data_IF_251452290627
#
_entry.id   IF_251452290627
#
_cell.length_a   1.000
_cell.length_b   1.000
_cell.length_c   1.000
_cell.angle_alpha   90.00
_cell.angle_beta   90.00
_cell.angle_gamma   90.00
#
_symmetry.space_group_name_H-M   'P 1'
#
loop_
_entity.id
_entity.type
_entity.pdbx_description
1 polymer ?
#
# COMPACT_ATOMS: atom_id res chain seq x y z
N UNK A 1 -19.46 5.94 0.13
CA UNK A 1 -18.38 6.84 -1.00
C UNK A 1 -19.05 6.51 -2.21
N UNK A 2 -19.23 7.82 -3.12
CA UNK A 2 -19.35 8.53 -4.38
C UNK A 2 -18.96 8.12 -5.47
N UNK A 3 -17.32 7.72 -5.57
CA UNK A 3 -17.33 7.08 -7.04
C UNK A 3 -16.12 8.22 -7.20
N UNK A 4 -16.01 8.64 -6.11
CA UNK A 4 -14.60 9.97 -6.76
C UNK A 4 -13.56 9.18 -7.02
N UNK A 5 -12.96 8.37 -6.12
CA UNK A 5 -11.72 8.00 -6.75
C UNK A 5 -12.13 7.15 -8.53
N UNK A 6 -12.66 6.73 -8.44
CA UNK A 6 -13.35 5.92 -9.96
C UNK A 6 -13.70 6.72 -10.72
N UNK A 7 -13.73 7.73 -10.77
CA UNK A 7 -13.37 8.88 -11.41
C UNK A 7 -12.37 9.79 -12.40
N UNK A 8 -11.36 9.73 -11.02
CA UNK A 8 -10.31 9.54 -11.18
C UNK A 8 -9.59 8.73 -11.94
N UNK A 9 -9.53 7.19 -11.28
CA UNK A 9 -9.15 6.22 -12.31
C UNK A 9 -9.40 6.64 -13.83
N UNK A 10 -10.29 6.84 -14.05
CA UNK A 10 -10.97 6.68 -15.59
C UNK A 10 -10.07 8.01 -15.95
N UNK A 11 -10.11 9.01 -15.57
CA UNK A 11 -9.47 10.19 -16.48
C UNK A 11 -7.93 10.10 -16.34
N UNK A 12 -7.08 8.95 -15.58
CA UNK A 12 -5.50 8.54 -15.64
C UNK A 12 -5.63 7.63 -16.61
N UNK A 13 -6.31 6.29 -16.62
CA UNK A 13 -6.46 5.15 -17.12
C UNK A 13 -7.68 5.18 -17.89
N UNK A 14 -8.01 5.84 -18.88
CA UNK A 14 -9.07 5.73 -19.74
C UNK A 14 -9.33 4.14 -20.38
N UNK A 15 -8.14 3.58 -20.83
CA UNK A 15 -8.43 2.31 -21.72
C UNK A 15 -8.49 1.26 -20.48
N UNK A 16 -7.97 0.94 -19.41
CA UNK A 16 -8.23 0.45 -18.53
C UNK A 16 -9.56 0.39 -17.85
N UNK A 17 -9.99 1.77 -17.74
CA UNK A 17 -11.66 1.78 -17.13
C UNK A 17 -12.46 1.16 -18.38
N UNK A 18 -12.40 0.76 -20.00
CA UNK A 18 -12.80 0.20 -20.65
C UNK A 18 -13.41 -1.45 -20.28
N UNK A 19 -12.16 -1.82 -19.68
CA UNK A 19 -11.57 -3.44 -19.13
C UNK A 19 -12.41 -3.85 -18.15
N UNK A 20 -12.73 -2.52 -17.32
CA UNK A 20 -13.57 -2.43 -15.65
C UNK A 20 -14.88 -2.59 -15.23
N UNK A 21 -15.07 -4.00 -14.79
CA UNK A 21 -17.07 -4.41 -15.02
C UNK A 21 -17.33 -4.27 -13.64
N UNK A 22 -16.58 -3.84 -12.47
CA UNK A 22 -16.68 -3.18 -11.64
C UNK A 22 -15.34 -2.35 -10.26
N UNK A 23 -15.66 -2.15 -9.59
CA UNK A 23 -14.77 -1.57 -8.58
C UNK A 23 -15.46 -1.43 -6.83
N UNK A 24 -14.37 -1.58 -6.20
CA UNK A 24 -14.24 -1.31 -4.72
C UNK A 24 -13.51 -0.58 -4.36
N UNK A 25 -13.84 0.38 -3.25
CA UNK A 25 -13.09 1.39 -2.37
C UNK A 25 -12.50 0.57 -1.12
N UNK A 26 -11.42 0.45 -1.20
CA UNK A 26 -10.63 -0.40 -0.01
C UNK A 26 -9.93 0.56 0.78
N UNK A 27 -9.83 1.93 0.65
CA UNK A 27 -8.62 2.56 1.05
C UNK A 27 -9.54 4.13 1.15
N UNK A 28 -9.13 4.93 2.32
CA UNK A 28 -9.05 6.86 1.21
C UNK A 28 -8.80 6.84 -0.12
N UNK A 29 -7.67 6.21 -0.67
CA UNK A 29 -7.03 6.57 -1.68
C UNK A 29 -6.93 5.20 -2.69
N UNK A 30 -7.77 4.33 -2.42
CA UNK A 30 -7.48 3.20 -3.24
C UNK A 30 -8.42 2.18 -3.59
N UNK A 31 -8.45 1.98 -4.70
CA UNK A 31 -9.58 1.22 -5.20
C UNK A 31 -9.12 -0.08 -5.83
N UNK A 32 -9.93 -0.85 -5.57
CA UNK A 32 -9.42 -2.53 -6.31
C UNK A 32 -10.52 -2.46 -7.77
N UNK A 33 -10.14 -2.76 -8.69
CA UNK A 33 -10.52 -2.65 -10.26
C UNK A 33 -10.51 -4.40 -10.62
N UNK A 34 -11.74 -4.50 -10.93
CA UNK A 34 -12.49 -5.69 -11.29
C UNK A 34 -12.56 -5.86 -12.95
N UNK A 35 -11.92 -6.48 -13.33
CA UNK A 35 -12.28 -6.55 -14.88
C UNK A 35 -12.17 -7.62 -15.33
N UNK A 36 -12.79 -7.61 -16.86
CA UNK A 36 -13.48 -8.66 -17.63
C UNK A 36 -12.95 -10.23 -17.93
N UNK A 37 -11.44 -10.06 -17.52
CA UNK A 37 -10.97 -11.06 -17.89
C UNK A 37 -10.59 -11.87 -16.51
N UNK A 38 -11.53 -11.54 -15.46
CA UNK A 38 -11.06 -12.10 -13.78
C UNK A 38 -9.70 -11.57 -13.33
N UNK A 39 -9.08 -10.52 -13.75
CA UNK A 39 -7.68 -9.87 -13.07
C UNK A 39 -8.35 -8.72 -12.16
N UNK A 40 -7.46 -8.28 -11.16
CA UNK A 40 -7.99 -7.70 -10.25
C UNK A 40 -6.69 -6.59 -10.12
N UNK A 41 -6.90 -5.25 -10.62
CA UNK A 41 -6.01 -4.21 -10.24
C UNK A 41 -6.02 -3.19 -9.01
N UNK A 42 -5.48 -2.45 -8.64
CA UNK A 42 -5.05 -1.59 -7.34
C UNK A 42 -5.18 -0.11 -8.03
N UNK A 43 -5.88 0.39 -8.09
CA UNK A 43 -5.26 2.04 -8.09
C UNK A 43 -5.43 2.78 -6.96
N UNK A 44 -4.37 3.58 -7.09
CA UNK A 44 -3.82 4.08 -6.07
C UNK A 44 -3.78 5.89 -5.98
N UNK A 45 -4.86 6.51 -5.87
CA UNK A 45 -5.15 7.96 -6.21
C UNK A 45 -4.14 8.72 -5.42
N UNK A 46 -3.34 8.54 -4.96
CA UNK A 46 -2.44 9.59 -4.04
C UNK A 46 -1.24 9.74 -5.04
N UNK A 47 -0.69 8.67 -5.91
CA UNK A 47 0.39 8.76 -7.06
C UNK A 47 0.02 8.22 -8.44
N UNK A 48 -1.27 7.75 -8.60
CA UNK A 48 -1.98 7.89 -9.93
C UNK A 48 -1.62 6.64 -10.52
N UNK A 49 -1.07 5.57 -9.90
CA UNK A 49 -0.29 4.31 -9.93
C UNK A 49 -1.19 3.45 -10.27
N UNK A 50 -1.54 2.37 -11.17
CA UNK A 50 -2.16 1.02 -11.36
C UNK A 50 -0.90 -0.05 -11.51
N UNK A 51 -1.33 -1.23 -10.77
CA UNK A 51 -0.87 -2.25 -10.93
C UNK A 51 -1.72 -3.61 -10.25
N UNK A 52 -1.33 -4.87 -10.08
CA UNK A 52 -1.85 -5.96 -10.28
C UNK A 52 -2.17 -6.16 -8.76
N UNK A 53 -2.88 -6.82 -7.92
CA UNK A 53 -3.42 -7.02 -6.84
C UNK A 53 -2.15 -8.11 -6.22
N UNK A 54 -1.54 -7.78 -5.39
CA UNK A 54 -0.68 -8.62 -4.83
C UNK A 54 -1.52 -9.76 -3.89
N UNK A 55 -0.58 -11.14 -4.28
CA UNK A 55 -1.27 -12.38 -3.97
C UNK A 55 -0.62 -12.10 -2.25
N UNK A 56 -1.25 -11.96 -1.13
CA UNK A 56 -0.69 -12.02 0.22
C UNK A 56 -0.61 -13.58 0.84
N UNK A 57 -0.99 -14.34 -0.16
CA UNK A 57 -0.94 -15.89 0.50
C UNK A 57 0.45 -16.27 0.39
N UNK A 58 1.10 -15.72 -0.11
CA UNK A 58 2.58 -16.13 -0.20
C UNK A 58 3.63 -15.30 0.79
N UNK A 59 4.47 -16.10 1.25
CA UNK A 59 5.46 -14.98 1.96
C UNK A 59 6.02 -13.98 0.75
N UNK A 60 6.51 -13.91 -0.16
CA UNK A 60 6.97 -12.90 -0.97
C UNK A 60 5.77 -11.99 -0.95
N UNK A 61 4.53 -12.15 -1.73
CA UNK A 61 3.41 -11.24 -1.87
C UNK A 61 3.22 -10.48 -0.10
N UNK A 62 3.16 -11.37 0.84
CA UNK A 62 2.97 -10.43 2.37
C UNK A 62 4.00 -9.18 2.44
N UNK A 63 5.52 -10.07 1.95
CA UNK A 63 6.42 -8.50 1.85
C UNK A 63 5.91 -7.65 1.35
N UNK A 64 5.83 -7.42 0.14
CA UNK A 64 5.34 -7.06 -0.92
C UNK A 64 4.21 -5.94 -0.55
N UNK A 65 3.40 -6.24 -0.01
CA UNK A 65 2.00 -5.90 0.40
C UNK A 65 2.14 -5.01 1.75
N UNK A 66 2.90 -5.46 2.75
CA UNK A 66 4.02 -4.55 3.73
C UNK A 66 4.28 -3.57 3.43
N UNK A 67 5.36 -4.03 2.99
CA UNK A 67 6.00 -2.89 1.98
C UNK A 67 5.06 -1.55 1.35
N UNK A 68 4.76 -1.81 0.48
CA UNK A 68 3.73 -1.02 -0.25
C UNK A 68 2.56 -0.50 0.62
N UNK A 69 2.07 -1.14 1.53
CA UNK A 69 1.64 -0.28 3.30
C UNK A 69 2.59 0.61 3.99
N UNK A 70 3.92 -0.05 4.20
CA UNK A 70 4.89 1.18 5.09
C UNK A 70 4.97 2.40 4.04
N UNK A 71 5.34 2.66 2.77
CA UNK A 71 5.75 3.26 2.13
C UNK A 71 4.43 4.57 2.05
N UNK A 72 3.35 4.31 1.81
CA UNK A 72 2.25 4.67 1.03
C UNK A 72 1.85 5.65 2.83
N UNK A 73 2.09 5.13 3.89
CA UNK A 73 2.08 5.76 5.58
C UNK A 73 2.83 6.60 5.40
N UNK A 74 4.11 6.32 5.23
CA UNK A 74 5.13 6.92 5.41
C UNK A 74 5.12 8.71 4.36
N UNK A 75 4.26 7.94 3.15
CA UNK A 75 4.18 9.26 2.19
C UNK A 75 3.34 10.05 2.79
N UNK A 76 1.97 9.60 3.87
CA UNK A 76 0.78 10.39 3.92
C UNK A 76 1.26 11.20 5.05
N UNK A 77 2.36 10.57 5.77
CA UNK A 77 2.64 11.10 6.96
C UNK A 77 4.08 12.28 6.99
N UNK A 78 4.83 12.21 5.99
CA UNK A 78 5.65 12.84 5.43
C UNK A 78 7.09 12.89 6.20
N UNK A 79 7.05 11.49 6.80
CA UNK A 79 8.20 10.82 7.53
C UNK A 79 9.13 10.17 6.15
N UNK A 80 10.04 10.25 6.86
CA UNK A 80 11.86 9.70 5.96
C UNK A 80 12.04 8.70 6.54
N UNK A 81 12.69 7.50 5.69
CA UNK A 81 13.45 6.56 6.43
C UNK A 81 14.54 6.93 7.78
N UNK A 82 14.80 8.05 7.43
CA UNK A 82 15.81 8.76 8.30
C UNK A 82 15.26 9.03 9.35
N UNK A 83 13.94 9.76 9.56
CA UNK A 83 13.24 10.25 10.45
C UNK A 83 12.31 8.92 11.41
N UNK A 84 12.48 7.96 10.57
CA UNK A 84 11.68 6.75 11.02
C UNK A 84 13.02 5.57 11.81
N UNK A 85 14.16 6.04 11.02
CA UNK A 85 15.05 5.25 12.15
C UNK A 85 15.12 5.98 13.21
N UNK A 86 15.46 7.25 13.27
CA UNK A 86 15.91 7.92 14.94
C UNK A 86 14.67 7.69 15.91
N UNK A 87 12.95 7.67 15.16
CA UNK A 87 12.26 7.09 16.16
C UNK A 87 12.08 5.85 16.36
N UNK A 88 12.03 5.22 15.73
CA UNK A 88 12.26 3.99 16.31
C UNK A 88 13.91 2.96 16.67
N UNK A 89 14.67 3.31 16.99
CA UNK A 89 16.22 2.68 16.48
C UNK A 89 15.97 1.83 15.91
N UNK A 90 15.27 1.42 14.66
CA UNK A 90 15.71 0.64 13.42
C UNK A 90 16.69 0.97 12.77
N UNK A 91 17.42 0.09 12.11
CA UNK A 91 18.80 0.71 11.53
C UNK A 91 18.05 1.25 10.11
N UNK A 92 18.78 2.58 9.02
CA UNK A 92 17.71 2.82 7.96
C UNK A 92 18.52 1.25 6.86
N UNK A 93 19.37 0.85 7.09
CA UNK A 93 19.15 -0.15 6.36
C UNK A 93 18.16 -1.62 6.00
N UNK A 94 17.98 -1.70 7.31
CA UNK A 94 16.64 -2.71 7.79
C UNK A 94 15.40 -2.59 7.20
N UNK A 95 15.21 -0.62 7.80
CA UNK A 95 13.86 0.15 7.52
C UNK A 95 13.66 -0.37 5.25
N UNK A 96 14.92 0.16 4.61
CA UNK A 96 15.41 0.32 3.28
C UNK A 96 14.95 -1.68 2.99
N UNK A 97 15.26 -2.57 3.64
CA UNK A 97 15.04 -4.08 3.12
C UNK A 97 13.31 -3.86 3.37
N UNK A 98 12.60 -3.33 4.27
CA UNK A 98 11.14 -3.07 4.34
C UNK A 98 10.35 -2.78 3.42
N UNK A 99 10.80 -1.47 3.20
CA UNK A 99 10.49 -0.72 2.43
C UNK A 99 10.19 -1.01 0.76
N UNK A 100 11.68 -2.23 0.90
CA UNK A 100 11.61 -2.85 -1.15
C UNK A 100 10.78 -4.43 -0.97
N UNK A 101 10.46 -4.77 -0.33
CA UNK A 101 9.87 -6.12 0.20
C UNK A 101 10.64 -6.88 0.11
N UNK A 102 11.80 -7.26 0.66
CA UNK A 102 13.32 -7.88 0.95
C UNK A 102 12.93 -8.42 2.08
N UNK A 103 12.63 -7.95 3.56
CA UNK A 103 12.61 -8.76 4.61
C UNK A 103 11.29 -8.21 5.63
N UNK A 104 10.77 -8.84 6.72
CA UNK A 104 9.93 -8.30 7.16
C UNK A 104 10.18 -8.33 8.33
N UNK A 105 9.81 -7.23 8.85
CA UNK A 105 10.00 -7.13 10.70
C UNK A 105 9.52 -7.97 11.59
N UNK A 106 9.71 -8.33 12.84
CA UNK A 106 9.12 -9.05 13.91
C UNK A 106 7.95 -8.36 14.41
N UNK A 107 7.11 -9.00 15.32
CA UNK A 107 6.01 -8.32 15.52
C UNK A 107 6.37 -6.89 16.33
N UNK A 108 7.34 -6.91 17.27
CA UNK A 108 7.44 -5.62 18.14
C UNK A 108 8.31 -4.53 17.06
N UNK A 109 9.06 -4.48 15.76
CA UNK A 109 9.09 -3.70 15.26
C UNK A 109 7.98 -3.09 14.49
N UNK A 110 7.31 -4.06 14.11
CA UNK A 110 6.02 -3.35 13.06
C UNK A 110 5.15 -2.37 13.86
N UNK A 111 5.14 -2.94 15.43
CA UNK A 111 4.31 -2.01 16.54
C UNK A 111 4.85 -0.33 17.10
N UNK A 112 6.80 -0.38 16.72
CA UNK A 112 6.90 0.30 16.84
C UNK A 112 7.25 1.81 16.07
N UNK A 113 7.10 0.84 14.40
CA UNK A 113 6.80 1.31 13.13
C UNK A 113 5.88 1.78 13.57
N UNK A 114 4.26 1.50 13.75
CA UNK A 114 3.30 2.25 13.29
C UNK A 114 3.40 3.12 14.49
N UNK A 115 3.38 3.02 15.03
CA UNK A 115 3.72 4.09 16.43
C UNK A 115 4.58 4.98 16.32
N UNK A 116 5.45 5.23 15.77
CA UNK A 116 6.63 6.08 15.26
C UNK A 116 5.43 7.06 13.90
N UNK A 117 5.06 5.67 13.03
CA UNK A 117 4.17 6.62 12.41
C UNK A 117 2.97 7.81 12.51
N UNK A 118 2.27 6.77 13.36
CA UNK A 118 0.87 7.09 14.25
C UNK A 118 -0.46 6.57 13.61
N UNK A 119 0.03 5.36 12.75
CA UNK A 119 -1.11 4.92 12.18
C UNK A 119 -1.03 3.39 13.15
N UNK A 120 -2.56 2.46 13.28
CA UNK A 120 -2.11 1.12 13.56
C UNK A 120 -1.22 -0.04 12.90
N UNK A 121 -1.15 -0.81 13.49
CA UNK A 121 -0.61 -2.01 13.25
C UNK A 121 -1.83 -2.81 12.27
N UNK A 122 -2.58 -2.43 12.47
CA UNK A 122 -3.99 -3.46 11.62
C UNK A 122 -3.51 -2.42 9.79
N UNK A 123 -3.13 -1.39 10.09
CA UNK A 123 -3.14 -0.53 9.31
C UNK A 123 -1.63 -0.79 8.58
N UNK A 124 -0.47 -1.87 8.61
CA UNK A 124 0.52 -1.94 8.12
C UNK A 124 0.33 -3.55 7.78
N UNK A 125 -0.55 -4.16 8.52
CA UNK A 125 -0.40 -5.41 7.95
C UNK A 125 -1.84 -6.59 8.28
N UNK A 126 -2.81 -5.54 8.41
CA UNK A 126 -4.28 -5.66 8.57
C UNK A 126 -4.55 -6.26 7.18
N UNK A 127 -4.34 -7.35 6.12
CA UNK A 127 -4.51 -7.27 4.69
C UNK A 127 -4.73 -9.11 4.88
#
# INVERSE_FOLDING_TARGET
MDGYLYENFKLYFPSFAKGCISWRQTDLFELEIHNKDGSIDIYNDMNHSLGPKIDTSTDTGWRKEFARRLRKKMAMKGITQVRLSELTGISQQLLSLYTQGKSLPSAQKVSAIAKAIGCSVNDLIGF
#
